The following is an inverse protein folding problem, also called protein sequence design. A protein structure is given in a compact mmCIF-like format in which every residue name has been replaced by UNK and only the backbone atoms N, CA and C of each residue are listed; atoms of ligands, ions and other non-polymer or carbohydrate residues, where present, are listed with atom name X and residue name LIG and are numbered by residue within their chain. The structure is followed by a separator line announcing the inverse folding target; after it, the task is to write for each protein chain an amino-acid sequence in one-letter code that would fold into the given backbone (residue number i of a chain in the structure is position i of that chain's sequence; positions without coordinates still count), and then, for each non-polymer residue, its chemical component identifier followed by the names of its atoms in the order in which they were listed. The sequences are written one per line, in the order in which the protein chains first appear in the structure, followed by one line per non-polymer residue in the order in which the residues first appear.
data_IF_536729577417
#
_entry.id   IF_536729577417
#
_cell.length_a   1.000
_cell.length_b   1.000
_cell.length_c   1.000
_cell.angle_alpha   90.00
_cell.angle_beta   90.00
_cell.angle_gamma   90.00
#
_symmetry.space_group_name_H-M   'P 1'
#
loop_
_entity.id
_entity.type
_entity.pdbx_description
1 polymer ?
#
# COMPACT_ATOMS: atom_id res chain seq x y z
N UNK A 1 41.54 -6.07 54.02
CA UNK A 1 40.84 -5.67 55.48
C UNK A 1 40.92 -4.01 55.53
N UNK A 2 39.64 -3.56 54.78
CA UNK A 2 39.76 -2.43 54.86
C UNK A 2 39.70 -1.67 56.87
N UNK A 3 40.59 -0.85 56.97
CA UNK A 3 40.91 0.14 58.56
C UNK A 3 40.28 1.22 58.25
N UNK A 4 38.80 1.04 58.77
CA UNK A 4 37.73 2.44 59.18
C UNK A 4 38.75 3.01 60.70
N UNK A 5 39.20 4.61 60.32
CA UNK A 5 39.55 4.95 61.22
C UNK A 5 38.34 5.48 62.62
N UNK A 6 38.60 5.07 62.92
CA UNK A 6 37.79 5.67 64.23
C UNK A 6 37.52 6.53 64.66
N UNK A 7 36.67 7.81 64.13
CA UNK A 7 36.77 8.79 64.69
C UNK A 7 35.54 9.69 64.55
N UNK A 8 34.08 9.38 63.93
CA UNK A 8 33.04 10.11 63.84
C UNK A 8 31.77 9.40 63.48
N UNK A 9 31.82 8.31 63.98
CA UNK A 9 30.77 6.53 63.95
C UNK A 9 29.96 6.67 65.10
N UNK A 10 29.31 7.35 66.03
CA UNK A 10 28.66 6.98 67.18
C UNK A 10 28.13 5.77 66.85
N UNK A 11 27.53 5.17 65.92
CA UNK A 11 26.67 4.04 65.14
C UNK A 11 27.44 3.05 64.54
N UNK A 12 28.40 2.87 64.57
CA UNK A 12 28.87 2.02 63.91
C UNK A 12 29.09 0.65 64.86
N UNK A 13 28.68 -0.82 64.27
CA UNK A 13 28.83 -1.88 64.75
C UNK A 13 29.52 -2.93 63.87
N UNK A 14 30.53 -4.33 64.09
CA UNK A 14 30.32 -5.20 63.57
C UNK A 14 30.45 -6.50 64.29
N UNK A 15 30.00 -7.01 63.43
CA UNK A 15 29.74 -8.86 63.86
C UNK A 15 30.60 -9.88 62.93
N UNK A 16 30.62 -11.28 63.32
CA UNK A 16 30.64 -12.06 62.64
C UNK A 16 30.23 -12.39 61.50
N UNK A 17 28.98 -11.60 61.23
CA UNK A 17 27.95 -11.56 60.10
C UNK A 17 28.20 -10.25 58.87
N UNK A 18 28.68 -8.97 59.60
CA UNK A 18 28.94 -8.06 58.74
C UNK A 18 29.33 -6.64 59.47
N UNK A 19 28.92 -5.15 58.95
CA UNK A 19 29.23 -4.15 59.16
C UNK A 19 28.04 -3.29 59.35
N UNK A 20 27.75 -2.70 60.54
CA UNK A 20 26.18 -2.41 60.74
C UNK A 20 26.58 -0.53 60.75
N UNK A 21 25.74 0.13 60.59
CA UNK A 21 25.69 1.43 60.74
C UNK A 21 23.89 1.88 61.11
N UNK A 22 24.33 2.29 62.31
CA UNK A 22 22.67 2.84 63.16
C UNK A 22 22.17 1.49 63.17
N UNK A 23 23.06 -0.01 63.39
CA UNK A 23 22.40 -0.70 64.13
C UNK A 23 24.03 -1.54 64.91
N UNK A 24 23.33 -2.20 65.70
CA UNK A 24 24.15 -2.81 66.87
C UNK A 24 24.09 -4.57 66.54
N UNK A 25 23.29 -5.02 65.49
CA UNK A 25 23.13 -6.52 65.07
C UNK A 25 23.32 -6.52 63.82
N UNK A 26 23.99 -6.47 62.87
CA UNK A 26 23.76 -6.96 61.47
C UNK A 26 23.41 -7.79 60.86
N UNK A 27 22.49 -8.23 60.31
CA UNK A 27 22.22 -9.71 59.48
C UNK A 27 23.04 -10.06 58.22
N UNK A 28 23.82 -9.20 57.85
CA UNK A 28 23.97 -8.47 56.18
C UNK A 28 25.58 -8.63 55.95
N UNK A 29 26.22 -8.48 55.50
CA UNK A 29 27.67 -7.93 55.36
C UNK A 29 27.97 -6.81 55.39
N UNK A 30 27.01 -5.50 55.11
CA UNK A 30 26.40 -4.47 55.09
C UNK A 30 25.44 -3.89 55.56
N UNK A 31 24.78 -3.81 56.79
CA UNK A 31 23.59 -2.92 57.02
C UNK A 31 23.73 -2.05 57.49
N UNK A 32 23.03 -0.98 57.01
CA UNK A 32 23.31 0.58 57.21
C UNK A 32 21.61 0.88 57.73
N UNK A 33 21.16 1.45 58.62
CA UNK A 33 19.88 1.56 59.70
C UNK A 33 19.96 3.53 59.44
N UNK A 34 18.96 4.22 59.39
CA UNK A 34 18.84 5.50 59.07
C UNK A 34 19.44 6.49 58.03
N UNK A 35 19.25 7.60 57.84
CA UNK A 35 19.58 7.96 56.61
C UNK A 35 21.00 8.50 57.07
N UNK A 36 21.59 7.89 55.57
CA UNK A 36 23.20 8.26 55.52
C UNK A 36 22.99 8.88 53.70
N UNK A 37 24.17 10.24 54.05
CA UNK A 37 24.63 10.42 52.55
C UNK A 37 25.99 9.86 52.23
N UNK A 38 25.60 9.31 51.06
CA UNK A 38 27.04 8.80 50.33
C UNK A 38 27.19 9.94 49.05
N UNK A 39 28.40 10.09 48.67
CA UNK A 39 28.84 10.63 47.32
C UNK A 39 28.75 9.39 46.27
N UNK A 40 29.21 8.19 46.87
CA UNK A 40 29.15 7.27 45.60
C UNK A 40 29.39 5.70 46.47
N UNK A 41 28.32 5.18 46.02
CA UNK A 41 27.73 3.77 46.64
C UNK A 41 28.09 2.54 45.06
N UNK A 42 29.17 2.02 45.07
CA UNK A 42 29.86 1.00 44.24
C UNK A 42 28.94 -0.05 44.67
N UNK A 43 27.96 -1.16 43.60
CA UNK A 43 27.40 -2.05 44.05
C UNK A 43 28.00 -3.32 42.93
N UNK A 44 28.94 -3.78 42.54
CA UNK A 44 29.35 -5.43 41.59
C UNK A 44 28.69 -6.34 41.93
N UNK A 45 27.61 -6.70 41.78
CA UNK A 45 26.91 -7.16 41.99
C UNK A 45 25.15 -6.87 41.43
N UNK A 46 24.41 -7.44 42.01
CA UNK A 46 22.70 -7.60 41.78
C UNK A 46 22.78 -6.77 43.08
N UNK A 47 22.11 -5.41 42.69
CA UNK A 47 21.32 -4.63 43.77
C UNK A 47 19.82 -4.70 44.00
N UNK A 48 18.89 -5.31 44.90
CA UNK A 48 18.07 -5.37 45.55
C UNK A 48 17.09 -4.08 46.04
N UNK A 49 16.71 -3.03 45.53
CA UNK A 49 16.00 -2.43 46.73
C UNK A 49 14.45 -2.64 47.03
N UNK A 50 14.16 -2.99 47.83
CA UNK A 50 12.69 -3.21 48.67
C UNK A 50 11.74 -1.81 48.22
N UNK A 51 12.39 -0.97 48.56
CA UNK A 51 11.46 0.18 48.01
C UNK A 51 12.56 1.22 47.87
N UNK A 52 11.88 2.07 46.58
CA UNK A 52 13.22 3.31 45.98
C UNK A 52 12.06 5.21 46.42
N UNK A 53 11.68 5.57 47.03
CA UNK A 53 11.67 6.90 47.45
C UNK A 53 12.25 7.65 46.84
N UNK A 54 12.75 8.33 45.89
CA UNK A 54 13.74 9.10 45.41
C UNK A 54 14.40 9.14 43.95
N UNK A 55 14.46 10.44 43.36
CA UNK A 55 15.31 10.02 42.04
C UNK A 55 16.40 9.28 41.76
N UNK A 56 16.97 8.10 41.23
CA UNK A 56 17.68 7.32 40.74
C UNK A 56 18.48 8.76 39.80
N UNK A 57 19.20 9.22 39.85
CA UNK A 57 20.69 10.15 38.70
C UNK A 57 21.60 9.10 38.40
N UNK A 58 21.59 9.10 37.10
CA UNK A 58 22.97 8.99 36.47
C UNK A 58 23.12 7.24 36.92
N UNK A 59 22.91 6.39 36.21
CA UNK A 59 24.22 5.61 35.36
C UNK A 59 23.80 4.99 33.66
N UNK A 60 24.72 5.40 32.89
CA UNK A 60 24.73 5.40 31.72
C UNK A 60 24.75 4.02 31.19
N UNK A 61 25.18 2.95 32.14
CA UNK A 61 24.95 1.68 31.69
C UNK A 61 25.09 0.70 32.87
N UNK A 62 24.27 -0.26 32.74
CA UNK A 62 23.09 -1.09 33.14
C UNK A 62 24.36 -2.54 32.41
N UNK A 63 24.80 -3.59 33.44
CA UNK A 63 25.48 -5.05 32.72
C UNK A 63 24.87 -5.95 33.28
N UNK A 64 23.76 -5.44 34.24
CA UNK A 64 23.11 -6.38 34.86
C UNK A 64 21.70 -6.23 34.39
N UNK A 65 20.61 -7.34 35.32
CA UNK A 65 19.03 -6.91 35.47
C UNK A 65 18.70 -5.95 36.36
N UNK A 66 17.69 -5.18 36.03
CA UNK A 66 17.39 -4.29 37.02
C UNK A 66 16.06 -4.57 36.82
N UNK A 67 15.78 -5.65 38.60
CA UNK A 67 14.25 -5.61 38.56
C UNK A 67 13.64 -4.38 39.54
N UNK A 68 12.70 -3.62 39.61
CA UNK A 68 11.84 -3.01 40.11
C UNK A 68 10.66 -3.98 40.18
N UNK A 69 10.56 -3.97 42.10
CA UNK A 69 9.30 -4.74 42.38
C UNK A 69 7.57 -4.19 42.51
N UNK A 70 6.69 -4.80 42.97
CA UNK A 70 5.56 -3.91 42.55
C UNK A 70 5.19 -3.13 43.27
N UNK A 71 4.83 -1.93 42.92
CA UNK A 71 4.73 -0.88 44.25
C UNK A 71 5.99 0.06 44.26
N UNK A 72 7.09 0.04 43.54
CA UNK A 72 8.14 1.04 43.53
C UNK A 72 7.76 1.87 42.16
N UNK A 73 7.89 3.11 42.26
CA UNK A 73 8.07 4.12 41.41
C UNK A 73 9.66 4.84 41.34
N UNK A 74 9.91 5.07 40.07
CA UNK A 74 11.17 5.40 39.50
C UNK A 74 11.22 6.14 38.96
N UNK A 75 12.52 7.27 38.34
CA UNK A 75 12.68 7.83 36.95
C UNK A 75 13.35 7.65 36.95
N UNK A 76 13.96 7.13 35.90
CA UNK A 76 15.06 7.02 35.05
C UNK A 76 15.19 8.00 33.93
N UNK A 77 16.23 8.82 34.37
CA UNK A 77 16.53 10.17 33.45
C UNK A 77 17.81 10.17 33.08
N UNK A 78 18.28 9.92 31.29
CA UNK A 78 19.41 9.63 30.60
C UNK A 78 19.02 8.86 29.77
N UNK A 79 20.06 8.16 29.26
CA UNK A 79 20.16 6.94 27.82
C UNK A 79 20.29 5.31 28.94
N UNK A 80 19.21 4.87 28.74
CA UNK A 80 19.37 3.02 29.29
C UNK A 80 19.95 2.73 28.20
N UNK A 81 21.16 1.89 28.03
CA UNK A 81 21.96 1.07 27.17
C UNK A 81 21.68 0.10 28.23
N UNK A 82 20.75 -1.46 27.37
CA UNK A 82 20.70 -2.78 27.32
C UNK A 82 21.51 -3.44 26.54
N UNK A 83 22.43 -3.79 27.48
CA UNK A 83 23.56 -4.63 27.16
C UNK A 83 23.11 -6.27 25.90
N UNK A 84 23.65 -6.56 25.27
CA UNK A 84 23.23 -7.44 24.47
C UNK A 84 23.60 -9.08 25.57
N UNK A 85 21.90 -9.38 25.28
CA UNK A 85 21.78 -10.61 26.36
C UNK A 85 21.08 -10.42 27.22
N UNK A 86 20.52 -8.94 27.27
CA UNK A 86 20.36 -8.35 28.80
C UNK A 86 18.19 -7.67 28.02
N UNK A 87 17.48 -8.05 29.05
CA UNK A 87 16.02 -7.85 28.88
C UNK A 87 15.78 -6.57 30.14
N UNK A 88 15.31 -5.40 29.60
CA UNK A 88 14.16 -4.16 30.18
C UNK A 88 13.09 -5.23 30.22
N UNK A 89 12.79 -5.21 31.25
CA UNK A 89 11.38 -5.98 31.59
C UNK A 89 10.54 -4.56 32.14
N UNK A 90 9.67 -3.75 31.41
CA UNK A 90 8.39 -3.13 32.07
C UNK A 90 7.12 -3.71 32.64
N UNK A 91 6.81 -3.64 33.89
CA UNK A 91 6.16 -4.80 34.79
C UNK A 91 4.67 -4.22 34.72
N UNK A 92 3.92 -4.96 34.85
CA UNK A 92 2.17 -4.57 34.86
C UNK A 92 2.00 -3.88 36.10
N UNK A 93 1.50 -2.34 36.55
CA UNK A 93 0.90 -2.10 37.64
C UNK A 93 -0.51 -2.32 37.10
N UNK A 94 -0.93 -3.23 38.40
CA UNK A 94 -2.63 -3.23 38.85
C UNK A 94 -2.87 -2.44 39.08
N UNK A 95 -3.58 -1.40 38.73
CA UNK A 95 -4.64 -0.74 39.23
C UNK A 95 -5.89 -0.97 39.00
N UNK A 96 -6.68 -0.92 39.42
CA UNK A 96 -8.27 -1.21 39.56
C UNK A 96 -8.91 -1.62 38.25
N UNK A 97 -10.21 -2.53 38.92
CA UNK A 97 -10.76 -3.24 37.81
C UNK A 97 -11.18 -2.94 36.30
N UNK A 98 -10.42 -2.13 35.54
CA UNK A 98 -10.56 -2.25 34.25
C UNK A 98 -8.81 -2.54 33.37
N UNK A 99 -8.86 -3.96 33.00
CA UNK A 99 -7.53 -4.33 32.32
C UNK A 99 -6.38 -3.72 32.26
N UNK A 100 -5.42 -4.01 32.27
CA UNK A 100 -4.04 -3.80 32.89
C UNK A 100 -3.56 -3.60 31.43
N UNK A 101 -3.34 -2.23 31.09
CA UNK A 101 -2.49 -1.91 30.08
C UNK A 101 -1.14 -1.70 30.15
N UNK A 102 -0.24 -2.34 29.57
CA UNK A 102 1.61 -1.91 29.57
C UNK A 102 1.27 -0.31 28.45
N UNK A 103 1.88 0.50 29.54
CA UNK A 103 2.10 1.74 28.45
C UNK A 103 3.56 1.83 28.47
N UNK A 104 4.20 1.93 27.46
CA UNK A 104 5.83 2.96 27.54
C UNK A 104 5.34 4.36 26.59
N UNK A 105 5.42 5.27 27.70
CA UNK A 105 5.44 6.49 26.43
C UNK A 105 6.56 6.95 26.39
N UNK A 106 6.96 7.50 25.14
CA UNK A 106 8.27 7.54 24.43
C UNK A 106 7.76 8.91 23.96
N UNK A 107 8.72 10.19 24.14
CA UNK A 107 8.11 11.48 24.81
C UNK A 107 8.80 12.39 23.00
N UNK A 108 9.88 11.78 22.64
CA UNK A 108 10.67 11.95 21.56
C UNK A 108 10.65 10.84 20.32
N UNK A 109 11.39 10.24 20.40
CA UNK A 109 11.65 9.48 19.02
C UNK A 109 11.84 7.90 20.24
N UNK A 110 10.89 6.86 19.22
CA UNK A 110 11.21 5.39 19.61
C UNK A 110 11.74 4.82 18.86
N UNK A 111 13.22 3.95 18.50
CA UNK A 111 13.94 2.90 18.05
C UNK A 111 13.74 1.72 18.18
N UNK A 112 13.32 0.65 17.48
CA UNK A 112 13.05 -0.30 17.58
C UNK A 112 14.48 -1.24 17.08
N UNK A 113 14.69 -2.19 17.72
CA UNK A 113 16.03 -3.09 17.19
C UNK A 113 15.77 -3.34 15.89
N UNK A 114 17.01 -3.01 15.53
CA UNK A 114 17.14 -2.86 13.90
C UNK A 114 18.13 -4.07 13.46
N UNK A 115 18.27 -4.52 12.00
CA UNK A 115 19.34 -5.19 11.46
C UNK A 115 19.03 -5.67 9.96
N UNK A 116 19.22 -6.60 9.31
CA UNK A 116 19.23 -7.35 8.05
C UNK A 116 17.97 -8.28 8.45
N UNK A 117 17.52 -8.73 7.90
CA UNK A 117 16.55 -10.35 8.06
C UNK A 117 17.02 -11.36 8.58
N UNK A 118 18.86 -11.38 8.35
CA UNK A 118 19.31 -12.64 9.43
C UNK A 118 19.79 -12.35 10.61
N UNK A 119 19.75 -10.93 10.59
CA UNK A 119 19.89 -10.90 12.10
C UNK A 119 18.76 -10.50 13.25
N UNK A 120 17.56 -10.88 12.68
CA UNK A 120 16.38 -10.47 13.72
C UNK A 120 16.43 -11.60 14.70
N UNK A 121 15.92 -10.75 15.90
CA UNK A 121 16.28 -11.54 17.51
C UNK A 121 15.25 -12.94 17.80
N UNK A 122 15.30 -13.49 18.30
CA UNK A 122 14.37 -14.00 18.76
C UNK A 122 13.12 -13.41 19.50
N UNK A 123 12.20 -13.81 18.57
CA UNK A 123 10.99 -12.97 19.27
C UNK A 123 9.49 -13.59 19.53
N UNK A 124 8.42 -12.82 20.10
CA UNK A 124 7.40 -12.75 20.76
C UNK A 124 6.26 -12.29 20.48
N UNK A 125 4.87 -12.59 20.26
CA UNK A 125 4.16 -12.54 19.32
C UNK A 125 4.04 -10.70 19.97
N UNK A 126 4.32 -10.06 19.03
CA UNK A 126 4.01 -8.19 19.46
C UNK A 126 5.64 -7.43 19.10
N UNK A 127 6.36 -8.24 19.26
CA UNK A 127 7.68 -8.09 19.15
C UNK A 127 7.83 -7.17 17.56
N UNK A 128 8.86 -5.90 18.08
CA UNK A 128 8.95 -5.76 16.90
C UNK A 128 10.47 -5.39 16.68
N UNK A 129 10.85 -4.48 15.23
CA UNK A 129 11.61 -4.68 14.74
C UNK A 129 11.80 -3.78 13.39
N UNK A 130 13.04 -2.80 12.89
CA UNK A 130 13.17 -2.53 11.86
C UNK A 130 14.27 -3.22 10.80
N UNK A 131 13.36 -3.76 10.14
CA UNK A 131 14.41 -4.68 8.44
C UNK A 131 15.13 -3.54 7.70
N UNK A 132 16.44 -3.69 7.71
CA UNK A 132 17.08 -2.73 6.54
C UNK A 132 16.84 -3.42 4.98
N UNK A 133 16.50 -4.76 5.16
CA UNK A 133 16.64 -4.83 3.85
C UNK A 133 15.35 -4.62 3.12
N UNK A 134 14.27 -4.60 3.64
CA UNK A 134 12.86 -3.84 3.37
C UNK A 134 12.37 -2.60 3.89
N UNK A 135 13.60 -2.40 4.62
CA UNK A 135 13.00 -0.72 4.89
C UNK A 135 12.21 -0.24 5.56
N UNK A 136 11.64 -1.29 5.94
CA UNK A 136 10.53 -1.43 7.10
C UNK A 136 10.38 -2.19 8.24
N UNK A 137 9.77 -1.23 9.05
CA UNK A 137 8.84 -2.00 10.71
C UNK A 137 8.36 -3.29 10.49
N UNK A 138 8.87 -4.28 11.37
CA UNK A 138 7.91 -5.54 11.19
C UNK A 138 7.77 -5.72 12.74
N UNK A 139 6.51 -6.55 13.10
CA UNK A 139 6.11 -7.84 14.02
C UNK A 139 6.15 -8.34 13.89
N UNK A 140 6.27 -9.78 15.02
CA UNK A 140 6.55 -10.54 15.05
C UNK A 140 4.73 -11.40 15.32
N UNK A 141 3.89 -12.04 14.67
CA UNK A 141 3.01 -12.58 15.24
C UNK A 141 2.31 -13.39 15.58
N UNK A 142 3.43 -14.54 15.85
CA UNK A 142 3.72 -15.69 16.98
C UNK A 142 4.33 -16.31 15.81
N UNK A 143 3.88 -16.75 15.12
CA UNK A 143 4.35 -17.92 13.50
C UNK A 143 5.85 -16.76 13.17
N UNK A 144 5.52 -15.72 12.17
CA UNK A 144 6.75 -14.93 11.16
C UNK A 144 6.30 -13.88 11.35
N UNK A 145 7.83 -13.33 11.05
CA UNK A 145 7.62 -11.76 11.03
C UNK A 145 7.19 -10.87 10.01
N UNK A 146 6.04 -10.26 10.28
CA UNK A 146 4.89 -9.50 9.39
C UNK A 146 5.64 -7.72 9.25
N UNK A 147 5.93 -7.59 7.95
CA UNK A 147 6.07 -6.55 7.93
C UNK A 147 4.63 -5.11 8.43
N UNK A 148 5.16 -4.22 8.88
CA UNK A 148 4.45 -3.22 9.49
C UNK A 148 4.32 -2.18 8.34
N UNK A 149 3.60 -2.80 7.51
CA UNK A 149 3.37 -1.43 6.04
C UNK A 149 2.87 -0.44 6.21
N UNK A 150 3.40 0.44 6.25
CA UNK A 150 3.16 2.32 6.60
C UNK A 150 1.74 2.93 5.59
N UNK A 151 1.97 1.83 4.71
CA UNK A 151 0.69 1.82 3.45
C UNK A 151 -0.01 0.50 4.12
N UNK A 152 -1.16 1.29 4.51
CA UNK A 152 -2.54 0.50 3.85
C UNK A 152 -2.25 0.10 2.26
N UNK A 153 -1.75 -1.29 2.59
CA UNK A 153 -1.46 -1.55 1.39
C UNK A 153 -1.94 -1.27 0.25
N UNK A 154 -1.05 -0.05 -0.14
CA UNK A 154 -1.51 0.84 -1.57
C UNK A 154 -0.49 0.40 -2.25
N UNK A 155 -0.53 -0.51 -3.34
CA UNK A 155 0.24 -0.76 -4.72
C UNK A 155 -0.18 -2.58 -4.98
N UNK A 156 -1.57 -2.75 -4.54
CA UNK A 156 -1.99 -3.47 -5.21
C UNK A 156 -2.99 -3.26 -6.20
N UNK A 157 -2.16 -3.88 -7.12
CA UNK A 157 -2.76 -3.61 -8.84
C UNK A 157 -3.85 -5.50 -8.97
N UNK A 158 -5.26 -4.88 -9.43
CA UNK A 158 -6.11 -6.34 -9.55
C UNK A 158 -6.60 -6.08 -11.29
N UNK A 159 -6.56 -7.40 -11.74
CA UNK A 159 -6.76 -7.51 -13.09
C UNK A 159 -7.77 -8.66 -13.69
N UNK A 160 -8.67 -8.30 -14.35
CA UNK A 160 -9.47 -8.89 -14.73
C UNK A 160 -8.97 -9.65 -15.76
N UNK A 161 -9.42 -10.86 -16.42
CA UNK A 161 -8.47 -11.78 -17.21
C UNK A 161 -9.06 -11.72 -18.66
N UNK A 162 -10.47 -10.79 -18.57
CA UNK A 162 -11.36 -11.43 -19.93
C UNK A 162 -11.20 -12.34 -20.64
N UNK A 163 -10.72 -12.82 -21.32
CA UNK A 163 -10.81 -13.50 -22.53
C UNK A 163 -9.43 -14.39 -22.76
N UNK A 164 -9.31 -15.96 -22.93
CA UNK A 164 -8.52 -16.80 -22.99
C UNK A 164 -8.86 -18.02 -23.66
N UNK A 165 -10.01 -17.49 -24.52
CA UNK A 165 -10.52 -18.88 -25.45
C UNK A 165 -11.74 -19.21 -25.04
N UNK A 166 -12.35 -18.76 -23.86
CA UNK A 166 -13.62 -18.07 -23.57
C UNK A 166 -13.81 -16.76 -22.42
N UNK A 167 -14.85 -16.73 -22.31
CA UNK A 167 -15.18 -15.94 -21.30
C UNK A 167 -14.80 -16.17 -19.91
N UNK A 168 -13.82 -15.38 -19.20
CA UNK A 168 -14.02 -15.47 -17.92
C UNK A 168 -14.31 -14.50 -16.92
N UNK A 169 -14.70 -15.33 -15.51
CA UNK A 169 -14.78 -14.52 -14.65
C UNK A 169 -13.37 -14.13 -13.41
N UNK A 170 -12.37 -14.90 -13.85
CA UNK A 170 -11.23 -14.64 -13.10
C UNK A 170 -10.70 -13.35 -12.54
N UNK A 171 -10.45 -13.37 -11.40
CA UNK A 171 -9.37 -11.82 -11.28
C UNK A 171 -8.32 -12.35 -10.43
N UNK A 172 -7.11 -11.41 -10.66
CA UNK A 172 -5.86 -11.80 -9.93
C UNK A 172 -5.47 -10.29 -9.44
N UNK A 173 -4.47 -10.74 -8.68
CA UNK A 173 -3.97 -9.54 -7.81
C UNK A 173 -2.54 -9.60 -8.11
N UNK A 174 -1.76 -8.63 -7.91
CA UNK A 174 -0.14 -8.29 -8.16
C UNK A 174 0.47 -6.93 -7.38
N UNK A 175 1.32 -7.05 -6.50
CA UNK A 175 2.02 -5.98 -5.81
C UNK A 175 2.68 -5.20 -6.71
N UNK A 176 2.25 -4.26 -6.95
CA UNK A 176 2.70 -3.35 -7.69
C UNK A 176 4.37 -2.77 -7.67
N UNK A 177 4.39 -2.45 -6.10
CA UNK A 177 5.69 -2.16 -5.21
C UNK A 177 6.54 -3.17 -5.56
N UNK A 178 6.54 -4.21 -5.31
CA UNK A 178 7.71 -5.46 -6.03
C UNK A 178 7.05 -6.53 -6.84
N UNK A 179 8.22 -6.56 -7.92
CA UNK A 179 8.01 -7.53 -8.83
C UNK A 179 7.85 -8.77 -8.97
N UNK A 180 6.79 -9.31 -9.87
CA UNK A 180 6.33 -10.76 -9.58
C UNK A 180 4.93 -11.27 -10.25
N UNK A 181 4.49 -12.24 -10.18
CA UNK A 181 3.47 -12.50 -10.92
C UNK A 181 2.30 -12.27 -10.21
N UNK A 182 1.19 -12.92 -11.29
CA UNK A 182 0.04 -12.22 -10.24
C UNK A 182 -0.11 -13.77 -9.91
N UNK A 183 -1.11 -13.35 -8.90
CA UNK A 183 -1.76 -14.59 -8.13
C UNK A 183 -3.94 -14.68 -8.38
N UNK A 184 -4.41 -15.27 -8.05
CA UNK A 184 -5.78 -15.58 -7.79
C UNK A 184 -6.18 -14.67 -6.94
N UNK A 185 -7.40 -13.64 -7.47
CA UNK A 185 -7.70 -13.29 -6.05
C UNK A 185 -8.87 -13.19 -5.83
N UNK A 186 -9.54 -13.49 -6.66
CA UNK A 186 -11.49 -13.59 -7.34
C UNK A 186 -12.11 -13.85 -8.39
N UNK A 187 -13.30 -14.00 -8.05
CA UNK A 187 -13.95 -14.13 -9.23
C UNK A 187 -14.92 -12.63 -9.87
N UNK A 188 -15.74 -12.50 -10.72
CA UNK A 188 -16.67 -11.43 -10.99
C UNK A 188 -17.93 -12.29 -10.84
N UNK A 189 -19.03 -11.47 -10.78
CA UNK A 189 -20.53 -12.49 -10.63
C UNK A 189 -20.54 -13.07 -12.23
N UNK A 190 -20.34 -12.58 -13.15
CA UNK A 190 -20.36 -12.84 -14.22
C UNK A 190 -19.10 -12.79 -15.78
N UNK A 191 -18.94 -14.13 -15.93
CA UNK A 191 -18.01 -14.43 -17.31
C UNK A 191 -18.18 -12.86 -18.19
N UNK A 192 -16.92 -12.36 -19.01
CA UNK A 192 -16.94 -10.93 -19.50
C UNK A 192 -15.95 -10.80 -19.79
N UNK A 193 -15.80 -10.03 -21.01
CA UNK A 193 -14.24 -9.92 -21.34
C UNK A 193 -14.83 -8.05 -22.33
N UNK A 194 -13.53 -7.37 -22.62
CA UNK A 194 -14.54 -5.98 -22.81
C UNK A 194 -14.98 -5.09 -21.76
N UNK A 195 -14.91 -4.96 -20.75
CA UNK A 195 -15.34 -4.17 -19.35
C UNK A 195 -14.73 -2.76 -19.29
N UNK A 196 -15.21 -1.86 -18.58
CA UNK A 196 -15.23 -1.06 -18.13
C UNK A 196 -14.67 -1.44 -16.54
N UNK A 197 -13.61 -0.81 -15.81
CA UNK A 197 -13.16 -1.14 -14.51
C UNK A 197 -12.66 0.33 -13.85
N UNK A 198 -12.66 0.44 -12.73
CA UNK A 198 -12.39 1.58 -11.92
C UNK A 198 -12.13 1.12 -10.39
N UNK A 199 -11.73 2.01 -9.48
CA UNK A 199 -11.56 1.35 -8.04
C UNK A 199 -12.01 2.95 -7.27
N UNK A 200 -11.92 2.88 -6.09
CA UNK A 200 -11.29 3.21 -4.82
C UNK A 200 -10.20 2.32 -4.09
N UNK A 201 -9.70 2.97 -2.95
CA UNK A 201 -9.01 2.20 -2.20
C UNK A 201 -9.53 1.09 -1.16
N UNK A 202 -10.81 0.78 -1.43
CA UNK A 202 -11.44 -0.53 -1.14
C UNK A 202 -12.05 -0.98 -2.00
N UNK A 203 -12.51 -0.77 -3.21
CA UNK A 203 -13.59 -1.33 -4.24
C UNK A 203 -12.84 -1.27 -5.39
N UNK A 204 -13.16 -2.35 -6.03
CA UNK A 204 -13.21 -2.10 -7.87
C UNK A 204 -14.20 -2.47 -8.30
N UNK A 205 -14.65 -1.52 -9.16
CA UNK A 205 -15.85 -1.54 -9.69
C UNK A 205 -15.58 -2.11 -10.94
N UNK A 206 -16.51 -3.00 -11.58
CA UNK A 206 -16.54 -3.48 -12.75
C UNK A 206 -17.25 -3.97 -13.53
N UNK A 207 -18.01 -2.45 -15.10
CA UNK A 207 -19.20 -2.18 -15.51
C UNK A 207 -19.53 -2.51 -16.82
N UNK A 208 -20.01 -3.45 -17.45
CA UNK A 208 -20.77 -3.91 -18.75
C UNK A 208 -19.62 -4.77 -19.56
N UNK A 209 -19.16 -4.88 -20.38
CA UNK A 209 -18.62 -6.04 -21.67
C UNK A 209 -19.72 -6.60 -22.17
N UNK A 210 -18.81 -7.76 -22.63
CA UNK A 210 -19.80 -8.33 -23.50
C UNK A 210 -19.22 -10.39 -22.84
N UNK A 211 -20.12 -11.06 -23.29
CA UNK A 211 -19.96 -12.76 -22.73
C UNK A 211 -20.36 -13.50 -24.23
N UNK A 212 -20.16 -14.01 -25.10
CA UNK A 212 -20.27 -14.76 -26.09
C UNK A 212 -20.91 -13.83 -27.40
N UNK A 213 -20.32 -12.71 -27.09
CA UNK A 213 -20.94 -11.51 -28.41
C UNK A 213 -22.60 -10.96 -27.96
N UNK A 214 -23.09 -11.10 -26.83
CA UNK A 214 -23.97 -10.49 -25.43
C UNK A 214 -23.77 -9.85 -24.82
N UNK A 215 -23.77 -8.15 -25.11
CA UNK A 215 -23.20 -6.90 -24.37
C UNK A 215 -23.99 -7.40 -22.81
N UNK A 216 -23.37 -6.54 -22.36
CA UNK A 216 -23.80 -6.18 -20.75
C UNK A 216 -23.75 -5.24 -20.62
N UNK A 217 -25.01 -4.73 -18.80
CA UNK A 217 -24.87 -3.57 -18.43
C UNK A 217 -24.54 -3.80 -17.21
N UNK A 218 -24.63 -4.99 -16.66
CA UNK A 218 -23.93 -5.64 -14.67
C UNK A 218 -22.89 -4.80 -14.82
N UNK A 219 -22.85 -3.98 -13.42
CA UNK A 219 -21.67 -2.94 -12.56
C UNK A 219 -21.73 -4.21 -11.23
N UNK A 220 -20.22 -4.99 -11.24
CA UNK A 220 -20.09 -5.71 -10.25
C UNK A 220 -19.27 -5.19 -9.33
N UNK A 221 -18.86 -5.22 -8.23
CA UNK A 221 -17.79 -4.95 -6.96
C UNK A 221 -17.18 -5.89 -6.36
N UNK A 222 -15.72 -5.45 -6.33
CA UNK A 222 -14.88 -6.39 -5.74
C UNK A 222 -14.06 -5.56 -4.16
N UNK A 223 -14.13 -6.09 -3.36
CA UNK A 223 -13.11 -5.82 -2.17
C UNK A 223 -11.88 -5.77 -2.39
N UNK A 224 -11.02 -4.78 -2.98
CA UNK A 224 -9.37 -4.69 -2.84
C UNK A 224 -8.94 -5.09 -1.47
N UNK A 225 -9.93 -5.00 -0.43
CA UNK A 225 -8.96 -5.29 1.01
C UNK A 225 -8.77 -6.95 1.20
N UNK A 226 -10.14 -7.98 0.62
CA UNK A 226 -10.13 -9.21 0.69
C UNK A 226 -10.28 -10.10 -0.56
N UNK A 227 -10.60 -9.63 -1.73
CA UNK A 227 -10.74 -10.56 -2.55
C UNK A 227 -11.85 -11.54 -2.42
N UNK A 228 -12.00 -12.26 -3.41
CA UNK A 228 -13.08 -13.22 -3.12
C UNK A 228 -14.03 -13.58 -4.16
N UNK A 229 -15.05 -13.63 -4.05
CA UNK A 229 -16.38 -13.58 -5.10
C UNK A 229 -17.11 -11.75 -5.05
N UNK A 230 -17.15 -11.45 -6.13
CA UNK A 230 -17.67 -9.90 -6.36
C UNK A 230 -19.21 -10.35 -6.01
N UNK A 231 -19.41 -8.29 -6.07
CA UNK A 231 -21.20 -8.37 -5.76
C UNK A 231 -21.24 -7.89 -6.67
N UNK A 232 -22.82 -7.63 -6.82
CA UNK A 232 -23.40 -6.89 -7.83
C UNK A 232 -23.99 -5.88 -7.26
N UNK A 233 -23.23 -4.73 -8.10
CA UNK A 233 -23.63 -3.45 -7.68
C UNK A 233 -24.69 -2.56 -8.11
N UNK A 234 -25.15 -2.99 -9.22
CA UNK A 234 -26.01 -2.31 -10.01
C UNK A 234 -26.21 -2.51 -11.31
N UNK A 235 -26.40 -1.69 -12.47
CA UNK A 235 -26.37 -1.69 -13.86
C UNK A 235 -26.02 -0.46 -14.41
N UNK A 236 -25.50 -0.15 -15.75
CA UNK A 236 -25.45 0.78 -16.29
C UNK A 236 -26.75 1.20 -17.13
N UNK A 237 -26.99 2.15 -17.65
CA UNK A 237 -28.11 2.61 -18.48
C UNK A 237 -28.58 1.61 -19.84
N UNK A 238 -27.11 1.29 -19.96
CA UNK A 238 -27.61 0.48 -21.31
C UNK A 238 -26.08 -0.97 -21.24
N UNK A 239 -26.25 -1.61 -21.94
CA UNK A 239 -25.93 -2.61 -22.49
C UNK A 239 -24.61 -2.41 -23.69
N UNK A 240 -22.99 -2.16 -22.68
CA UNK A 240 -22.17 -1.78 -23.86
C UNK A 240 -20.93 -2.45 -23.42
N UNK A 241 -20.05 -2.43 -24.40
CA UNK A 241 -18.94 -3.16 -24.45
C UNK A 241 -17.85 -2.24 -25.03
N UNK A 242 -16.10 -2.55 -24.93
CA UNK A 242 -15.11 -1.90 -25.21
C UNK A 242 -15.20 -0.75 -25.24
N UNK A 243 -15.68 -0.36 -23.82
CA UNK A 243 -15.35 1.50 -23.20
C UNK A 243 -14.44 1.04 -22.03
N UNK A 244 -14.16 2.44 -21.87
CA UNK A 244 -13.07 2.39 -20.80
C UNK A 244 -13.59 3.47 -19.43
N UNK A 245 -13.02 3.06 -18.38
CA UNK A 245 -13.30 4.07 -16.95
C UNK A 245 -12.44 4.98 -16.37
N UNK A 246 -12.48 5.77 -15.65
CA UNK A 246 -11.49 6.96 -14.81
C UNK A 246 -12.43 6.92 -13.68
N UNK A 247 -11.61 7.09 -12.28
CA UNK A 247 -12.28 7.41 -11.23
C UNK A 247 -11.66 8.38 -10.34
N UNK A 248 -12.15 8.89 -9.47
CA UNK A 248 -11.90 9.61 -8.19
C UNK A 248 -11.80 8.60 -6.82
N UNK A 249 -11.31 9.35 -5.57
CA UNK A 249 -11.92 8.57 -4.42
C UNK A 249 -13.29 7.84 -3.73
N UNK A 250 -14.50 8.92 -5.05
CA UNK A 250 -15.71 8.74 -5.04
C UNK A 250 -16.18 8.44 -5.82
N UNK A 251 -15.67 8.52 -7.01
CA UNK A 251 -16.73 8.39 -8.24
C UNK A 251 -16.23 7.42 -9.67
N UNK A 252 -16.41 6.33 -10.13
CA UNK A 252 -16.08 5.92 -11.13
C UNK A 252 -16.97 5.63 -12.50
N UNK A 253 -16.46 6.40 -13.29
CA UNK A 253 -17.05 6.90 -15.10
C UNK A 253 -16.69 6.32 -15.49
N UNK A 254 -17.54 5.86 -16.35
CA UNK A 254 -17.24 5.50 -17.53
C UNK A 254 -17.92 5.81 -18.90
N UNK A 255 -16.90 5.81 -19.93
CA UNK A 255 -18.01 6.34 -21.61
C UNK A 255 -16.68 6.06 -22.71
N UNK A 256 -16.93 6.53 -23.87
CA UNK A 256 -16.52 6.12 -24.70
C UNK A 256 -16.68 4.62 -24.91
N UNK A 257 -18.18 3.89 -25.93
CA UNK A 257 -18.13 2.87 -26.01
C UNK A 257 -18.59 2.19 -27.56
N UNK A 258 -18.53 0.89 -27.39
CA UNK A 258 -19.49 -0.02 -28.28
C UNK A 258 -20.74 -0.16 -27.63
N UNK A 259 -21.68 0.02 -28.84
CA UNK A 259 -23.31 -0.14 -28.13
C UNK A 259 -24.00 -0.62 -29.72
N UNK A 260 -24.34 -1.95 -29.77
CA UNK A 260 -24.52 -2.35 -31.37
C UNK A 260 -25.76 -1.70 -31.51
N UNK A 261 -25.98 -1.61 -32.77
CA UNK A 261 -24.98 -1.45 -34.05
C UNK A 261 -23.89 -0.52 -33.73
N UNK A 262 -23.79 0.20 -32.83
CA UNK A 262 -23.19 2.04 -33.33
C UNK A 262 -22.14 1.99 -32.06
N UNK A 263 -21.66 3.38 -32.25
CA UNK A 263 -21.18 3.97 -31.27
C UNK A 263 -21.53 4.84 -30.09
N UNK A 264 -21.48 5.00 -28.76
CA UNK A 264 -21.59 5.90 -28.07
C UNK A 264 -20.95 6.85 -27.80
N UNK A 265 -21.50 8.32 -27.09
CA UNK A 265 -20.34 9.13 -26.56
C UNK A 265 -20.92 9.40 -25.16
N UNK A 266 -22.43 8.94 -24.59
CA UNK A 266 -22.79 8.57 -23.76
C UNK A 266 -21.91 8.37 -22.37
N UNK A 267 -21.94 9.13 -20.99
CA UNK A 267 -21.14 8.87 -20.48
C UNK A 267 -21.91 8.74 -18.98
N UNK A 268 -21.52 7.68 -17.99
CA UNK A 268 -22.20 7.42 -16.84
C UNK A 268 -21.04 7.09 -15.62
N UNK A 269 -22.07 7.36 -14.48
CA UNK A 269 -21.02 7.26 -13.41
C UNK A 269 -22.09 6.50 -12.02
N UNK A 270 -21.16 6.31 -10.52
CA UNK A 270 -21.81 5.60 -9.67
C UNK A 270 -20.63 6.74 -8.63
N UNK A 271 -21.48 6.44 -7.69
CA UNK A 271 -20.49 6.33 -6.33
C UNK A 271 -19.99 5.25 -5.95
N UNK A 272 -18.75 5.16 -5.82
CA UNK A 272 -18.25 3.74 -5.96
C UNK A 272 -18.73 3.18 -3.95
N UNK A 273 -19.19 3.99 -2.96
CA UNK A 273 -19.21 3.59 -1.66
C UNK A 273 -20.26 3.37 -1.96
N UNK A 274 -21.55 3.37 -2.51
CA UNK A 274 -23.03 3.23 -2.32
C UNK A 274 -23.50 2.20 -4.08
N UNK A 275 -23.83 1.22 -3.64
CA UNK A 275 -24.69 0.32 -4.78
C UNK A 275 -25.52 0.93 -5.19
N UNK A 276 -25.99 0.69 -6.45
CA UNK A 276 -26.63 1.37 -7.64
C UNK A 276 -26.74 1.53 -8.21
N UNK A 277 -27.76 2.01 -9.61
CA UNK A 277 -27.48 2.01 -10.91
C UNK A 277 -26.34 3.33 -11.57
N UNK A 278 -25.87 3.40 -12.31
CA UNK A 278 -25.49 4.72 -13.57
C UNK A 278 -26.21 5.47 -13.80
N UNK A 279 -25.59 6.93 -13.20
CA UNK A 279 -26.06 8.13 -13.65
C UNK A 279 -25.44 8.99 -14.72
N UNK A 280 -26.47 9.26 -15.82
CA UNK A 280 -25.28 10.21 -16.24
C UNK A 280 -24.87 11.08 -15.96
N UNK A 281 -23.57 11.07 -16.65
CA UNK A 281 -22.43 12.18 -16.17
C UNK A 281 -22.30 13.18 -17.28
N UNK A 282 -22.27 12.92 -18.60
CA UNK A 282 -22.57 13.83 -20.01
C UNK A 282 -21.89 12.79 -21.06
N UNK A 283 -21.26 13.93 -22.37
CA UNK A 283 -20.93 13.30 -23.37
C UNK A 283 -19.16 13.14 -23.53
N UNK A 284 -18.55 12.64 -24.33
CA UNK A 284 -17.18 12.06 -24.63
C UNK A 284 -17.02 13.44 -25.82
N UNK A 285 -16.11 14.12 -26.29
CA UNK A 285 -16.08 15.04 -27.43
C UNK A 285 -16.55 14.43 -28.92
N UNK A 286 -16.24 12.99 -28.55
CA UNK A 286 -15.87 12.24 -30.09
C UNK A 286 -16.77 11.18 -29.52
N UNK A 287 -17.51 10.57 -30.59
CA UNK A 287 -18.60 8.97 -30.54
C UNK A 287 -17.37 7.86 -30.57
N UNK A 288 -17.06 6.97 -29.84
CA UNK A 288 -16.47 5.86 -30.13
C UNK A 288 -15.69 4.84 -29.06
N UNK A 289 -14.83 4.15 -29.51
CA UNK A 289 -14.64 3.23 -28.17
C UNK A 289 -13.23 2.82 -28.20
N UNK A 290 -12.49 1.80 -27.67
CA UNK A 290 -11.45 1.56 -27.04
C UNK A 290 -10.04 3.02 -26.72
N UNK A 291 -10.59 4.02 -26.44
CA UNK A 291 -9.79 4.91 -25.77
C UNK A 291 -9.22 3.87 -24.68
N UNK A 292 -8.08 5.10 -24.06
CA UNK A 292 -7.70 4.94 -23.40
C UNK A 292 -8.01 5.85 -21.63
N UNK A 293 -7.90 5.09 -20.45
CA UNK A 293 -8.23 6.03 -19.39
C UNK A 293 -7.58 6.10 -18.25
N UNK A 294 -7.10 7.35 -17.86
CA UNK A 294 -6.37 7.73 -16.86
C UNK A 294 -6.96 8.51 -16.17
N UNK A 295 -6.39 9.13 -14.86
CA UNK A 295 -6.73 10.07 -14.14
C UNK A 295 -6.02 10.41 -12.89
N UNK A 296 -6.38 11.54 -12.53
CA UNK A 296 -5.79 12.12 -11.20
C UNK A 296 -7.00 12.37 -10.65
N UNK A 297 -6.84 12.94 -9.11
CA UNK A 297 -7.77 13.48 -8.17
C UNK A 297 -9.15 14.02 -8.70
N UNK A 298 -8.85 15.17 -9.60
CA UNK A 298 -9.83 15.61 -9.60
C UNK A 298 -10.31 15.81 -11.22
N UNK A 299 -9.51 15.29 -12.25
CA UNK A 299 -9.25 14.85 -14.00
C UNK A 299 -9.14 13.74 -13.81
N UNK A 300 -10.10 12.73 -14.88
CA UNK A 300 -10.54 12.02 -15.53
C UNK A 300 -10.03 12.31 -17.18
N UNK A 301 -9.18 10.86 -17.97
CA UNK A 301 -8.94 11.71 -18.71
C UNK A 301 -9.56 10.49 -20.44
N UNK A 302 -9.62 11.05 -20.82
CA UNK A 302 -9.95 9.75 -22.09
C UNK A 302 -9.01 10.06 -23.52
N UNK A 303 -8.24 8.98 -24.24
CA UNK A 303 -7.12 9.36 -24.99
C UNK A 303 -7.29 8.55 -26.18
N UNK A 304 -6.97 8.55 -27.15
CA UNK A 304 -7.21 7.89 -28.63
C UNK A 304 -8.85 7.42 -28.46
N UNK A 305 -8.34 6.52 -29.29
CA UNK A 305 -9.95 5.01 -29.91
C UNK A 305 -10.13 5.54 -31.24
N UNK A 306 -11.77 4.87 -31.38
CA UNK A 306 -12.02 4.46 -32.78
C UNK A 306 -13.34 4.97 -32.33
N UNK A 307 -13.97 5.61 -34.18
CA UNK A 307 -15.35 5.21 -33.95
C UNK A 307 -15.54 5.45 -35.40
N UNK A 308 -15.86 6.40 -36.51
CA UNK A 308 -16.17 6.71 -38.22
C UNK A 308 -14.38 6.71 -38.33
N UNK A 309 -13.22 7.10 -37.93
CA UNK A 309 -11.83 7.46 -38.05
C UNK A 309 -11.36 7.24 -36.71
N UNK A 310 -10.06 6.70 -36.79
CA UNK A 310 -9.34 7.09 -35.63
C UNK A 310 -8.98 7.92 -34.96
N UNK A 311 -8.64 8.01 -33.66
CA UNK A 311 -8.15 9.39 -32.82
C UNK A 311 -7.15 9.52 -32.09
N UNK A 312 -6.68 10.67 -32.46
CA UNK A 312 -5.09 10.98 -32.05
C UNK A 312 -6.16 12.20 -30.14
N UNK A 313 -7.02 12.63 -30.50
CA UNK A 313 -7.36 13.67 -29.28
C UNK A 313 -7.44 12.72 -28.24
N UNK A 314 -7.02 13.91 -27.06
CA UNK A 314 -7.28 13.52 -25.73
C UNK A 314 -8.08 14.48 -25.08
N UNK A 315 -9.77 13.67 -24.32
CA UNK A 315 -10.27 14.88 -23.37
C UNK A 315 -10.22 14.44 -22.29
N UNK A 316 -10.39 15.69 -21.56
CA UNK A 316 -10.49 15.78 -20.27
C UNK A 316 -11.89 16.08 -19.39
N UNK A 317 -11.95 15.69 -18.28
CA UNK A 317 -13.36 15.61 -17.88
C UNK A 317 -13.33 16.22 -15.87
N UNK A 318 -13.94 17.16 -15.40
CA UNK A 318 -13.70 17.19 -14.31
C UNK A 318 -14.48 16.21 -13.01
N UNK A 319 -14.13 15.07 -12.59
CA UNK A 319 -15.04 14.44 -11.78
C UNK A 319 -15.53 14.54 -10.92
N UNK A 320 -15.63 15.63 -9.97
CA UNK A 320 -16.58 16.26 -9.20
C UNK A 320 -17.76 16.83 -9.65
N UNK A 321 -17.94 17.59 -10.86
CA UNK A 321 -18.42 17.95 -11.73
C UNK A 321 -19.22 17.22 -13.07
N UNK A 322 -20.29 17.08 -12.84
CA UNK A 322 -21.21 16.48 -14.37
C UNK A 322 -20.64 17.78 -15.24
N UNK A 323 -20.62 17.07 -16.68
CA UNK A 323 -20.40 17.63 -18.02
C UNK A 323 -19.64 16.94 -19.28
N UNK A 324 -19.88 17.53 -19.84
CA UNK A 324 -19.29 17.26 -21.68
C UNK A 324 -17.85 17.30 -21.29
N UNK A 325 -16.90 16.11 -21.99
CA UNK A 325 -15.97 16.43 -22.59
C UNK A 325 -15.15 17.20 -23.07
N UNK A 326 -13.97 17.66 -22.58
CA UNK A 326 -13.24 19.05 -23.31
C UNK A 326 -11.75 18.58 -23.92
N UNK A 327 -11.28 19.11 -24.96
CA UNK A 327 -10.26 19.19 -25.53
C UNK A 327 -9.12 19.54 -24.52
N UNK A 328 -8.58 18.24 -24.55
CA UNK A 328 -7.07 18.45 -23.79
C UNK A 328 -5.75 18.45 -24.45
N UNK A 329 -5.53 18.18 -26.04
CA UNK A 329 -4.50 17.91 -26.66
C UNK A 329 -4.58 16.46 -27.47
N UNK A 330 -3.64 16.30 -28.00
CA UNK A 330 -3.04 14.56 -28.83
C UNK A 330 -2.11 14.11 -28.54
N UNK A 331 -2.54 12.70 -28.45
CA UNK A 331 -1.66 11.43 -28.52
C UNK A 331 -0.37 11.80 -29.66
N UNK A 332 0.78 11.18 -29.80
CA UNK A 332 1.78 11.47 -30.50
C UNK A 332 1.67 10.54 -32.17
N UNK A 333 0.65 9.62 -31.64
CA UNK A 333 -0.25 9.35 -32.86
C UNK A 333 -1.91 8.70 -32.93
N UNK A 334 -2.75 8.49 -33.48
CA UNK A 334 -3.94 7.91 -33.64
C UNK A 334 -4.03 6.39 -33.49
N UNK A 335 -4.46 5.75 -32.39
CA UNK A 335 -4.69 4.82 -31.71
C UNK A 335 -5.86 4.44 -31.03
N UNK A 336 -6.05 2.46 -30.31
CA UNK A 336 -6.88 2.38 -30.10
C UNK A 336 -6.42 1.47 -29.19
N UNK A 337 -6.94 1.25 -27.68
CA UNK A 337 -7.46 -0.22 -27.09
C UNK A 337 -5.57 -0.78 -26.20
N UNK A 338 -4.93 0.73 -25.94
CA UNK A 338 -3.56 0.55 -25.15
C UNK A 338 -4.22 0.43 -23.80
N UNK A 339 -2.48 -0.31 -22.94
CA UNK A 339 -2.79 -0.15 -21.62
C UNK A 339 -2.19 1.04 -21.18
N UNK A 340 -2.82 1.28 -19.84
CA UNK A 340 -3.13 3.04 -19.20
C UNK A 340 -2.56 2.53 -17.92
N UNK A 341 -1.82 3.55 -17.34
CA UNK A 341 -1.46 4.00 -15.72
C UNK A 341 -1.49 5.61 -15.46
N UNK A 342 -1.51 5.55 -14.19
CA UNK A 342 -1.37 7.17 -13.61
C UNK A 342 -1.10 7.74 -12.71
N UNK A 343 -0.01 8.51 -12.19
CA UNK A 343 -0.40 9.09 -11.13
C UNK A 343 -1.21 10.27 -10.89
N UNK A 344 -1.19 11.24 -9.88
CA UNK A 344 -1.26 12.57 -9.76
C UNK A 344 -0.87 13.48 -10.41
N UNK A 345 -0.14 13.24 -10.87
CA UNK A 345 0.82 14.27 -11.60
C UNK A 345 0.85 13.89 -13.26
N UNK A 346 0.97 12.50 -13.83
CA UNK A 346 1.25 12.10 -14.82
C UNK A 346 0.56 10.63 -15.43
N UNK A 347 -0.23 10.98 -16.77
CA UNK A 347 -0.89 9.94 -17.51
C UNK A 347 -0.17 9.21 -18.18
N UNK A 348 0.05 8.22 -18.63
CA UNK A 348 0.62 7.03 -19.43
C UNK A 348 0.13 6.07 -20.25
N UNK A 349 -0.28 6.37 -22.01
CA UNK A 349 -1.08 5.49 -22.49
C UNK A 349 0.28 4.41 -23.47
N UNK A 350 -0.14 3.61 -23.01
CA UNK A 350 1.17 2.24 -23.96
C UNK A 350 0.77 1.71 -24.93
N UNK A 351 1.32 1.48 -25.60
CA UNK A 351 1.03 0.62 -27.49
C UNK A 351 -0.02 1.17 -27.83
N UNK A 352 -1.12 -0.02 -27.99
CA UNK A 352 -2.57 -0.12 -28.68
C UNK A 352 -2.16 -0.31 -30.59
N UNK A 353 -3.46 -0.57 -31.15
CA UNK A 353 -3.30 -0.89 -32.37
C UNK A 353 -3.65 0.95 -33.08
N UNK A 354 -2.80 1.04 -34.65
CA UNK A 354 -2.56 2.42 -35.01
C UNK A 354 -3.65 2.50 -36.28
N UNK A 355 -3.84 2.51 -36.91
CA UNK A 355 -4.97 2.65 -38.18
C UNK A 355 -4.31 3.65 -39.42
N UNK A 356 -4.40 3.50 -40.25
CA UNK A 356 -5.05 2.28 -41.37
C UNK A 356 -4.38 1.07 -41.82
N UNK A 357 -4.68 -0.16 -41.00
CA UNK A 357 -4.05 -1.57 -41.17
C UNK A 357 -3.52 -1.87 -39.79
N UNK A 358 -3.13 -3.21 -39.76
CA UNK A 358 -3.00 -3.96 -38.87
C UNK A 358 -1.68 -4.16 -37.97
N UNK A 359 -1.30 -2.27 -37.76
CA UNK A 359 -0.12 -1.79 -37.12
C UNK A 359 -0.36 -2.03 -35.84
N UNK A 360 0.28 -2.64 -35.02
CA UNK A 360 0.49 -2.44 -33.73
C UNK A 360 1.80 -1.70 -32.98
N UNK A 361 1.86 -1.10 -31.98
CA UNK A 361 2.68 0.05 -31.69
C UNK A 361 2.98 -0.49 -30.53
N UNK A 362 4.40 -0.35 -30.33
CA UNK A 362 5.18 0.28 -28.76
C UNK A 362 5.39 1.39 -28.13
N UNK A 363 4.99 2.18 -28.63
CA UNK A 363 5.00 3.55 -28.11
C UNK A 363 4.24 3.80 -27.06
N UNK A 364 4.64 4.19 -26.49
CA UNK A 364 4.33 4.76 -25.14
C UNK A 364 4.51 6.55 -24.63
N UNK A 365 3.33 6.81 -24.40
CA UNK A 365 3.11 8.29 -24.37
C UNK A 365 2.85 8.94 -23.02
N UNK A 366 2.79 10.25 -22.48
CA UNK A 366 2.59 10.45 -21.45
C UNK A 366 2.34 12.01 -21.94
N UNK A 367 0.87 12.37 -20.62
CA UNK A 367 0.77 13.79 -20.43
C UNK A 367 0.96 14.31 -18.61
N UNK A 368 1.20 15.56 -19.01
CA UNK A 368 1.17 16.02 -17.31
C UNK A 368 -0.38 16.30 -17.05
N UNK A 369 -0.85 15.55 -16.11
CA UNK A 369 -2.76 15.51 -15.80
C UNK A 369 -3.05 17.04 -15.61
N UNK A 370 -2.04 17.94 -14.88
CA UNK A 370 -2.63 19.26 -14.36
C UNK A 370 -2.99 20.19 -15.85
N UNK A 371 -1.79 19.92 -16.72
CA UNK A 371 -1.95 21.26 -17.96
C UNK A 371 -2.66 20.81 -19.08
N UNK A 372 -2.71 21.31 -19.69
CA UNK A 372 -3.71 20.81 -20.88
C UNK A 372 -2.73 20.80 -22.18
N UNK A 373 -2.43 20.27 -23.33
CA UNK A 373 -1.72 20.14 -24.27
C UNK A 373 -1.16 18.30 -24.94
N UNK A 374 -0.62 18.52 -25.84
CA UNK A 374 -0.46 17.27 -26.48
C UNK A 374 0.46 16.30 -25.79
N UNK A 375 0.41 14.75 -25.92
CA UNK A 375 1.50 13.89 -25.10
C UNK A 375 2.55 14.21 -25.93
N UNK A 376 3.54 13.69 -24.96
CA UNK A 376 4.90 13.29 -25.62
C UNK A 376 5.26 12.07 -25.31
N UNK A 377 6.45 11.47 -25.78
CA UNK A 377 7.18 10.23 -25.97
C UNK A 377 7.96 10.25 -24.79
N UNK A 378 7.37 8.52 -24.18
CA UNK A 378 7.52 8.48 -22.91
C UNK A 378 8.69 7.10 -22.79
N UNK A 379 8.77 6.41 -23.95
CA UNK A 379 9.87 5.35 -24.61
C UNK A 379 8.82 4.12 -24.80
N UNK A 380 9.39 2.81 -24.94
CA UNK A 380 8.82 1.94 -25.30
C UNK A 380 8.10 0.71 -24.57
N UNK A 381 7.12 -0.33 -24.94
CA UNK A 381 6.82 -1.57 -24.18
C UNK A 381 7.96 -2.42 -25.14
N UNK A 382 8.04 -3.39 -24.53
CA UNK A 382 9.38 -4.66 -24.55
C UNK A 382 8.62 -5.59 -25.70
N UNK A 383 7.36 -5.13 -26.16
CA UNK A 383 6.38 -6.08 -27.07
C UNK A 383 6.03 -5.25 -27.79
N UNK A 384 5.09 -5.55 -29.15
CA UNK A 384 4.57 -4.54 -30.34
C UNK A 384 3.02 -4.55 -30.00
N UNK A 385 2.94 -6.05 -29.98
CA UNK A 385 1.48 -6.65 -29.78
C UNK A 385 0.47 -6.18 -28.54
N UNK A 386 -0.28 -4.91 -28.36
CA UNK A 386 -0.71 -4.08 -27.47
C UNK A 386 -2.22 -3.77 -27.68
N UNK A 387 -2.99 -4.30 -28.15
CA UNK A 387 -4.69 -3.96 -28.84
C UNK A 387 -5.17 -4.68 -27.49
N UNK A 388 -5.86 -3.77 -26.74
CA UNK A 388 -6.74 -4.90 -25.61
C UNK A 388 -5.92 -4.79 -24.39
N UNK A 389 -4.53 -4.20 -24.26
CA UNK A 389 -3.99 -4.29 -23.04
C UNK A 389 -4.83 -4.00 -21.95
N UNK A 390 -4.17 -4.07 -20.56
CA UNK A 390 -4.70 -3.26 -19.69
C UNK A 390 -3.85 -2.83 -19.13
N UNK A 391 -4.16 -1.96 -18.01
CA UNK A 391 -2.87 -1.56 -17.02
C UNK A 391 -3.62 -0.71 -15.81
N UNK A 392 -2.58 -0.82 -14.74
CA UNK A 392 -2.79 0.35 -13.50
C UNK A 392 -1.81 0.98 -12.85
N UNK A 393 -1.69 1.37 -11.47
CA UNK A 393 -0.34 1.87 -11.03
C UNK A 393 -0.83 2.25 -9.54
N UNK A 394 0.25 2.41 -9.27
CA UNK A 394 0.51 2.88 -7.90
C UNK A 394 1.40 4.84 -8.44
N UNK A 395 1.53 5.78 -7.05
CA UNK A 395 2.05 6.51 -7.09
C UNK A 395 3.29 6.70 -7.62
N UNK A 396 4.09 5.50 -7.75
CA UNK A 396 5.81 5.49 -8.71
C UNK A 396 5.42 4.62 -9.81
N UNK A 397 4.82 3.49 -9.92
CA UNK A 397 4.89 2.31 -11.21
C UNK A 397 3.84 2.60 -11.74
N UNK A 398 3.62 2.30 -13.16
CA UNK A 398 2.57 1.54 -13.78
C UNK A 398 3.32 0.22 -14.23
N UNK A 399 1.87 -0.60 -15.05
CA UNK A 399 2.15 -1.93 -14.80
C UNK A 399 1.27 -2.38 -16.41
N UNK A 400 1.43 -2.97 -17.34
CA UNK A 400 0.43 -3.06 -18.18
C UNK A 400 0.95 -4.75 -18.67
N UNK A 401 -0.30 -5.29 -18.73
CA UNK A 401 -0.68 -6.51 -18.92
C UNK A 401 -1.58 -6.75 -19.99
N UNK A 402 -1.38 -8.18 -20.59
CA UNK A 402 -2.12 -8.68 -21.63
C UNK A 402 -2.07 -7.80 -23.16
N UNK A 403 -2.62 -8.35 -23.93
CA UNK A 403 -2.86 -7.78 -24.95
C UNK A 403 -3.03 -8.94 -26.50
N UNK A 404 -3.53 -8.54 -27.76
CA UNK A 404 -3.86 -9.03 -28.70
C UNK A 404 -2.93 -8.83 -29.93
N UNK A 405 -1.98 -9.69 -30.53
CA UNK A 405 -1.85 -10.84 -29.77
C UNK A 405 -1.54 -11.80 -28.40
N UNK A 406 -2.11 -12.28 -28.16
CA UNK A 406 -1.67 -12.49 -26.81
C UNK A 406 -0.66 -13.07 -25.45
N UNK A 407 -0.42 -11.88 -24.59
CA UNK A 407 0.96 -12.66 -23.82
C UNK A 407 0.17 -12.45 -22.54
N UNK A 408 1.18 -13.22 -21.76
CA UNK A 408 1.18 -12.95 -20.52
C UNK A 408 2.04 -12.09 -19.44
N UNK A 409 3.02 -11.46 -20.57
CA UNK A 409 3.81 -10.59 -19.68
C UNK A 409 3.26 -9.72 -19.08
N UNK A 410 3.79 -9.01 -17.90
CA UNK A 410 3.31 -8.13 -17.12
C UNK A 410 4.79 -6.89 -17.61
N UNK A 411 4.41 -5.94 -18.05
CA UNK A 411 5.90 -4.40 -18.16
C UNK A 411 5.13 -3.94 -17.39
N UNK A 412 6.85 -3.05 -16.81
CA UNK A 412 6.40 -2.04 -15.72
C UNK A 412 7.21 -0.55 -16.37
N UNK A 413 6.95 -0.03 -15.14
CA UNK A 413 7.73 1.73 -16.08
C UNK A 413 7.61 2.59 -14.74
N UNK A 414 9.04 2.84 -14.65
CA UNK A 414 8.72 4.02 -13.33
C UNK A 414 7.68 5.86 -13.68
N UNK A 415 6.86 5.99 -13.48
CA UNK A 415 5.92 7.01 -13.33
C UNK A 415 6.85 8.45 -13.66
N UNK A 416 7.74 8.65 -13.18
CA UNK A 416 8.15 9.26 -13.03
C UNK A 416 9.71 9.52 -13.70
N UNK A 417 9.73 8.89 -14.16
CA UNK A 417 10.89 8.79 -15.44
C UNK A 417 10.73 8.21 -16.22
N UNK A 418 11.39 9.21 -17.72
CA UNK A 418 10.90 8.82 -18.84
C UNK A 418 11.75 7.26 -19.49
N UNK A 419 11.29 5.94 -19.85
CA UNK A 419 12.13 5.39 -20.67
C UNK A 419 11.21 4.10 -20.86
N UNK A 420 12.12 3.11 -21.42
CA UNK A 420 11.02 1.85 -22.07
C UNK A 420 10.85 1.20 -21.09
N UNK A 421 9.87 0.32 -21.14
CA UNK A 421 9.59 -0.60 -20.13
C UNK A 421 10.23 -1.94 -19.71
N UNK A 422 10.42 -2.21 -18.28
CA UNK A 422 11.47 -3.56 -17.79
C UNK A 422 9.75 -4.73 -17.50
N UNK A 423 10.90 -6.30 -17.74
CA UNK A 423 10.00 -6.93 -17.13
C UNK A 423 9.47 -7.18 -15.90
N UNK A 424 8.44 -6.92 -15.46
CA UNK A 424 7.83 -7.20 -13.94
C UNK A 424 7.62 -8.32 -13.63
N UNK A 425 7.07 -9.40 -14.58
CA UNK A 425 6.56 -10.87 -13.92
C UNK A 425 5.54 -11.12 -14.81
N UNK A 426 5.24 -12.44 -14.90
CA UNK A 426 3.98 -12.86 -15.66
C UNK A 426 2.61 -13.20 -14.81
N UNK A 427 1.53 -13.00 -16.01
CA UNK A 427 -0.38 -13.45 -15.83
C UNK A 427 0.68 -15.21 -14.97
N UNK A 428 -0.52 -15.66 -13.92
CA UNK A 428 -0.40 -16.68 -13.59
C UNK A 428 -1.05 -18.03 -14.28
N UNK A 429 -1.26 -17.55 -15.54
CA UNK A 429 -2.48 -17.91 -16.71
C UNK A 429 -1.68 -18.26 -18.05
N UNK A 430 -1.82 -18.97 -18.55
CA UNK A 430 -0.38 -19.61 -19.67
C UNK A 430 -1.42 -19.82 -20.83
N UNK A 431 -2.48 -18.75 -21.06
CA UNK A 431 -2.93 -18.78 -22.35
C UNK A 431 -3.43 -17.12 -23.38
N UNK A 432 -3.65 -17.31 -24.17
CA UNK A 432 -3.93 -15.96 -25.51
C UNK A 432 -5.28 -15.28 -24.01
N UNK A 433 -4.89 -14.09 -23.60
CA UNK A 433 -5.97 -13.12 -22.64
C UNK A 433 -5.62 -12.00 -22.92
N UNK A 434 -6.55 -11.57 -23.64
CA UNK A 434 -7.13 -10.37 -24.25
C UNK A 434 -8.52 -9.72 -23.37
N UNK A 435 -8.81 -8.26 -23.51
CA UNK A 435 -9.89 -7.37 -23.31
C UNK A 435 -10.08 -7.80 -21.82
N UNK A 436 -9.07 -8.16 -21.20
CA UNK A 436 -9.08 -7.60 -19.41
C UNK A 436 -9.04 -6.13 -19.47
N UNK A 437 -9.59 -6.01 -18.11
CA UNK A 437 -9.47 -4.62 -17.20
C UNK A 437 -8.50 -4.48 -16.11
N UNK A 438 -8.56 -3.37 -15.41
CA UNK A 438 -7.41 -3.24 -14.54
C UNK A 438 -7.49 -2.67 -12.96
N UNK A 439 -7.51 -2.44 -12.37
CA UNK A 439 -7.80 -1.59 -11.26
C UNK A 439 -6.59 -1.38 -10.16
N UNK A 440 -7.01 -0.89 -8.98
CA UNK A 440 -5.61 -0.57 -8.21
C UNK A 440 -5.96 0.25 -7.08
N UNK A 441 -5.88 0.24 -5.65
CA UNK A 441 -5.46 0.44 -4.54
C UNK A 441 -5.41 1.93 -4.37
N UNK A 442 -4.48 2.68 -5.44
CA UNK A 442 -3.28 3.53 -5.25
C UNK A 442 -3.42 4.24 -6.44
N UNK A 443 -3.46 3.95 -7.98
CA UNK A 443 -4.21 4.82 -9.03
C UNK A 443 -3.54 6.07 -8.67
N UNK A 444 -3.52 7.18 -10.19
CA UNK A 444 -3.76 8.56 -10.00
C UNK A 444 -4.71 8.99 -9.00
N UNK A 445 -6.01 8.71 -9.51
CA UNK A 445 -7.38 9.16 -9.48
C UNK A 445 -7.86 9.36 -7.72
N UNK A 446 -6.91 8.12 -7.34
CA UNK A 446 -7.31 8.20 -5.61
C UNK A 446 -6.06 8.99 -5.01
N UNK A 447 -5.33 9.18 -5.32
CA UNK A 447 -4.28 10.96 -5.23
C UNK A 447 -3.49 9.60 -4.17
N UNK A 448 -2.64 9.09 -5.26
CA UNK A 448 -1.27 7.95 -4.23
C UNK A 448 -0.60 8.69 -3.81
N UNK A 449 -0.24 8.62 -2.59
CA UNK A 449 0.40 8.99 -1.38
C UNK A 449 1.82 8.11 -1.51
#
# INVERSE_FOLDING_TARGET
MAEFRQGYLDDYSQNSTGVGIGTSSPDAKLEIRGGTTTQELNVTGIATFGSVSGFIEKHTNYTENVNMTSGDSGTLSGEIVVGTGLTMTVGTAVTSSQGSVNNMKVFRLFQPPSGTTNQRPPAKPGSLFYNFDFKTIEFFDGNTWRQVDNTSRRGLGVIHLGYDGNDRTYVHSVDINSQGNSVLFGDLTQARRLAGAASNDTRGVFGGGQSSSTERDTIDYLSLQTGGTATDFGNLGSTRTIHQAFSSSTRAVWGGSYNAPGVSNVMEFVEISTTGDAVDFGDTVNSGYSSMAVSSPTRGILAGGYGSTWFSSIDYFTIAAKGDGRDFGDLTSQRRGGGRASNSVRGIFAGGAQGPGPGYINAIDYITMASTGNALDFGDLTFSDSLYACGTSNATRGIFAMGYPAHDNINGVEIATTGSTFDFGTLSYQLTVYGGVAVSDSHGGIGGH
#
